data_IF_337343817702
#
_entry.id   IF_337343817702
#
_cell.length_a   1.000
_cell.length_b   1.000
_cell.length_c   1.000
_cell.angle_alpha   90.00
_cell.angle_beta   90.00
_cell.angle_gamma   90.00
#
_symmetry.space_group_name_H-M   'P 1'
#
loop_
_entity.id
_entity.type
_entity.pdbx_description
1 polymer ?
#
# COMPACT_ATOMS: atom_id res chain seq x y z
N UNK A 1 -39.50 -14.56 -3.41
CA UNK A 1 -38.20 -14.13 -3.40
C UNK A 1 -37.28 -15.51 -3.64
N UNK A 2 -37.58 -15.79 -3.14
CA UNK A 2 -36.61 -18.12 -3.10
C UNK A 2 -36.61 -18.57 -4.48
N UNK A 3 -37.78 -17.90 -5.24
CA UNK A 3 -37.82 -18.40 -6.63
C UNK A 3 -36.80 -17.81 -7.81
N UNK A 4 -36.72 -16.21 -7.55
CA UNK A 4 -35.58 -15.89 -8.47
C UNK A 4 -34.10 -16.58 -7.98
N UNK A 5 -33.52 -16.55 -6.66
CA UNK A 5 -32.68 -17.04 -6.40
C UNK A 5 -32.47 -18.42 -7.05
N UNK A 6 -33.46 -19.67 -6.82
CA UNK A 6 -33.50 -20.59 -7.54
C UNK A 6 -33.25 -20.69 -9.27
N UNK A 7 -33.85 -19.76 -9.68
CA UNK A 7 -33.71 -19.35 -11.18
C UNK A 7 -32.28 -19.13 -11.49
N UNK A 8 -32.00 -18.69 -10.36
CA UNK A 8 -30.29 -17.70 -10.66
C UNK A 8 -29.47 -19.05 -10.76
N UNK A 9 -29.68 -20.10 -9.84
CA UNK A 9 -28.87 -20.89 -9.19
C UNK A 9 -28.75 -21.77 -10.31
N UNK A 10 -30.14 -22.52 -11.21
CA UNK A 10 -30.26 -22.81 -12.43
C UNK A 10 -29.41 -22.71 -13.25
N UNK A 11 -29.58 -21.27 -13.77
CA UNK A 11 -28.75 -20.65 -14.65
C UNK A 11 -27.41 -20.31 -14.78
N UNK A 12 -26.91 -20.45 -13.72
CA UNK A 12 -25.45 -21.22 -12.80
C UNK A 12 -25.07 -22.09 -13.52
N UNK A 13 -25.72 -23.53 -12.98
CA UNK A 13 -25.00 -25.01 -13.18
C UNK A 13 -25.28 -24.85 -15.08
N UNK A 14 -26.62 -24.31 -15.46
CA UNK A 14 -26.73 -24.63 -16.68
C UNK A 14 -25.04 -24.06 -17.99
N UNK A 15 -25.07 -23.01 -17.52
CA UNK A 15 -23.52 -22.01 -17.96
C UNK A 15 -22.43 -23.14 -17.85
N UNK A 16 -22.25 -23.16 -16.42
CA UNK A 16 -21.02 -23.85 -16.34
C UNK A 16 -20.96 -25.39 -16.69
N UNK A 17 -21.81 -26.23 -17.47
CA UNK A 17 -21.28 -27.42 -17.86
C UNK A 17 -21.00 -26.82 -19.54
N UNK A 18 -21.22 -26.23 -19.83
CA UNK A 18 -21.42 -25.75 -21.15
C UNK A 18 -19.61 -25.16 -21.18
N UNK A 19 -19.15 -24.70 -20.37
CA UNK A 19 -17.88 -24.16 -20.25
C UNK A 19 -17.34 -25.01 -19.76
N UNK A 20 -17.69 -25.50 -19.12
CA UNK A 20 -16.54 -27.04 -18.72
C UNK A 20 -16.34 -28.24 -20.13
N UNK A 21 -17.69 -28.71 -20.66
CA UNK A 21 -17.34 -29.25 -21.94
C UNK A 21 -16.36 -28.55 -22.95
N UNK A 22 -15.99 -27.02 -23.00
CA UNK A 22 -15.48 -26.03 -24.16
C UNK A 22 -13.85 -26.28 -23.30
N UNK A 23 -13.39 -26.46 -22.17
CA UNK A 23 -12.50 -26.59 -21.38
C UNK A 23 -11.52 -27.71 -21.64
N UNK A 24 -12.76 -28.75 -21.80
CA UNK A 24 -11.99 -30.33 -21.64
C UNK A 24 -11.56 -30.33 -23.17
N UNK A 25 -12.23 -29.31 -24.10
CA UNK A 25 -11.86 -29.76 -25.52
C UNK A 25 -10.54 -28.48 -25.61
N UNK A 26 -10.50 -27.58 -25.08
CA UNK A 26 -9.43 -26.47 -25.44
C UNK A 26 -9.00 -26.19 -24.11
N UNK A 27 -7.79 -26.92 -24.39
CA UNK A 27 -6.69 -27.09 -23.19
C UNK A 27 -5.89 -25.65 -22.56
N UNK A 28 -7.11 -24.39 -23.26
CA UNK A 28 -6.07 -23.12 -22.85
C UNK A 28 -7.24 -22.81 -21.92
N UNK A 29 -8.20 -23.14 -21.80
CA UNK A 29 -9.01 -22.41 -20.49
C UNK A 29 -8.73 -23.00 -18.87
N UNK A 30 -8.34 -22.17 -18.27
CA UNK A 30 -7.64 -22.58 -17.33
C UNK A 30 -9.70 -23.34 -16.35
N UNK A 31 -9.20 -24.41 -15.71
CA UNK A 31 -10.43 -25.20 -15.22
C UNK A 31 -10.80 -24.14 -14.11
N UNK A 32 -9.84 -23.82 -13.12
CA UNK A 32 -9.73 -22.53 -12.22
C UNK A 32 -10.54 -21.28 -12.52
N UNK A 33 -10.86 -21.08 -13.32
CA UNK A 33 -11.41 -19.21 -14.07
C UNK A 33 -12.54 -19.31 -14.27
N UNK A 34 -13.50 -21.07 -14.46
CA UNK A 34 -14.82 -21.30 -15.44
C UNK A 34 -15.62 -20.54 -14.26
N UNK A 35 -15.84 -21.11 -12.82
CA UNK A 35 -16.63 -20.85 -11.82
C UNK A 35 -16.60 -18.85 -11.69
N UNK A 36 -15.51 -18.22 -11.97
CA UNK A 36 -15.71 -17.00 -11.97
C UNK A 36 -16.35 -15.73 -13.52
N UNK A 37 -15.81 -17.24 -14.40
CA UNK A 37 -16.52 -16.41 -15.94
C UNK A 37 -18.17 -16.68 -16.22
N UNK A 38 -18.60 -17.54 -15.80
CA UNK A 38 -19.78 -18.39 -15.53
C UNK A 38 -20.57 -17.27 -14.40
N UNK A 39 -20.13 -16.91 -13.38
CA UNK A 39 -20.24 -15.32 -12.69
C UNK A 39 -20.48 -14.61 -13.36
N UNK A 40 -19.64 -14.31 -13.49
CA UNK A 40 -19.68 -12.75 -14.40
C UNK A 40 -20.67 -13.04 -15.41
N UNK A 41 -21.09 -14.41 -16.01
CA UNK A 41 -21.88 -13.81 -17.35
C UNK A 41 -23.44 -13.82 -17.09
N UNK A 42 -23.72 -14.61 -15.78
CA UNK A 42 -25.35 -14.66 -14.97
C UNK A 42 -25.03 -13.26 -14.27
N UNK A 43 -23.88 -13.09 -13.36
CA UNK A 43 -24.27 -11.73 -12.41
C UNK A 43 -23.56 -10.61 -13.18
N UNK A 44 -23.29 -10.47 -14.00
CA UNK A 44 -22.27 -9.62 -14.52
C UNK A 44 -20.96 -9.31 -14.12
N UNK A 45 -19.76 -8.16 -14.34
CA UNK A 45 -18.65 -8.38 -13.72
C UNK A 45 -18.40 -7.97 -12.61
N UNK A 46 -17.83 -8.20 -11.53
CA UNK A 46 -17.31 -7.80 -9.67
C UNK A 46 -17.28 -6.52 -9.80
N UNK A 47 -18.30 -5.60 -9.30
CA UNK A 47 -18.45 -4.87 -9.16
C UNK A 47 -17.56 -3.74 -8.35
N UNK A 48 -16.52 -3.88 -8.16
CA UNK A 48 -15.34 -2.82 -8.16
C UNK A 48 -14.78 -1.79 -8.99
N UNK A 49 -15.72 -1.04 -8.83
CA UNK A 49 -15.06 0.64 -9.81
C UNK A 49 -15.94 0.83 -11.51
N UNK A 50 -17.27 1.03 -11.29
CA UNK A 50 -18.01 1.24 -12.11
C UNK A 50 -18.18 2.37 -12.75
N UNK A 51 -17.04 3.37 -13.64
CA UNK A 51 -17.20 4.38 -14.47
C UNK A 51 -17.97 4.00 -15.60
N UNK A 52 -18.87 4.38 -15.80
CA UNK A 52 -20.25 3.52 -17.05
C UNK A 52 -19.64 4.38 -17.66
N UNK A 53 -18.88 4.39 -19.13
CA UNK A 53 -18.66 4.75 -20.45
C UNK A 53 -19.77 4.23 -21.39
N UNK A 54 -20.73 5.09 -21.41
CA UNK A 54 -21.90 4.22 -22.08
C UNK A 54 -21.61 4.60 -23.86
N UNK A 55 -21.44 3.69 -24.15
CA UNK A 55 -21.16 3.08 -25.55
C UNK A 55 -19.95 1.98 -25.93
N UNK A 56 -20.61 0.84 -26.82
CA UNK A 56 -19.95 0.04 -27.86
C UNK A 56 -19.27 -0.92 -27.09
N UNK A 57 -19.56 -2.32 -26.58
CA UNK A 57 -18.53 -3.69 -26.32
C UNK A 57 -17.28 -2.70 -26.68
N UNK A 58 -16.77 -3.07 -25.08
CA UNK A 58 -15.29 -3.38 -24.55
C UNK A 58 -15.76 -4.58 -23.80
N UNK A 59 -15.01 -5.86 -24.22
CA UNK A 59 -14.68 -6.66 -23.58
C UNK A 59 -13.88 -6.78 -22.21
N UNK A 60 -13.97 -6.82 -21.20
CA UNK A 60 -13.18 -7.28 -20.14
C UNK A 60 -11.68 -7.74 -20.32
N UNK A 61 -11.30 -8.12 -21.50
CA UNK A 61 -9.79 -8.66 -21.77
C UNK A 61 -8.46 -6.86 -22.14
N UNK A 62 -9.43 -6.20 -22.42
CA UNK A 62 -8.13 -5.36 -22.87
C UNK A 62 -8.07 -3.42 -22.02
N UNK A 63 -8.98 -4.14 -20.76
CA UNK A 63 -8.25 -2.61 -19.52
C UNK A 63 -6.51 -2.46 -19.68
N UNK A 64 -5.82 -3.24 -19.80
CA UNK A 64 -4.79 -3.83 -19.89
C UNK A 64 -4.02 -3.40 -20.82
N UNK A 65 -4.58 -3.15 -21.91
CA UNK A 65 -3.39 -1.92 -22.81
C UNK A 65 -2.03 -1.36 -22.94
N UNK A 66 -1.00 -1.64 -22.19
CA UNK A 66 0.21 -1.69 -22.70
C UNK A 66 1.33 0.05 -22.15
N UNK A 67 -0.30 0.40 -21.07
CA UNK A 67 0.45 1.44 -20.30
C UNK A 67 0.70 1.51 -19.36
N UNK A 68 0.95 0.07 -18.44
CA UNK A 68 0.81 -0.03 -17.39
C UNK A 68 2.26 -0.16 -16.66
N UNK A 69 3.36 -0.31 -17.45
CA UNK A 69 4.45 -0.50 -17.28
C UNK A 69 5.32 1.12 -16.64
N UNK A 70 4.77 2.07 -16.82
CA UNK A 70 4.72 3.19 -16.70
C UNK A 70 4.38 3.40 -14.74
N UNK A 71 3.45 2.90 -14.43
CA UNK A 71 2.62 2.48 -13.21
C UNK A 71 2.86 1.53 -12.69
N UNK A 72 3.82 0.72 -12.73
CA UNK A 72 4.11 -0.63 -12.74
C UNK A 72 5.38 -0.64 -11.58
N UNK A 73 5.79 0.71 -10.40
CA UNK A 73 7.21 0.67 -10.41
C UNK A 73 8.00 -1.42 -10.23
N UNK A 74 8.47 -1.28 -10.96
CA UNK A 74 9.22 -2.69 -11.33
C UNK A 74 9.65 -3.40 -9.64
N UNK A 75 8.89 -4.68 -9.03
CA UNK A 75 9.48 -4.92 -7.70
C UNK A 75 10.74 -4.29 -6.52
N UNK A 76 12.09 -4.60 -8.06
CA UNK A 76 13.31 -4.22 -7.48
C UNK A 76 13.23 -2.56 -7.69
N UNK A 77 12.37 -2.13 -8.19
CA UNK A 77 12.49 -0.50 -7.90
C UNK A 77 11.64 0.12 -6.93
N UNK A 78 10.76 -0.62 -6.46
CA UNK A 78 10.31 -0.62 -5.33
C UNK A 78 10.85 -1.07 -4.21
N UNK A 79 11.23 -2.13 -4.18
CA UNK A 79 12.56 -2.64 -2.88
C UNK A 79 14.20 -1.22 -3.03
N UNK A 80 14.17 -0.81 -4.30
CA UNK A 80 15.74 -0.13 -3.75
C UNK A 80 15.15 1.53 -3.31
N UNK A 81 13.77 1.89 -3.51
CA UNK A 81 13.21 2.96 -3.25
C UNK A 81 12.81 2.90 -1.52
N UNK A 82 12.45 1.48 -1.09
CA UNK A 82 12.17 1.15 0.34
C UNK A 82 13.65 1.19 1.02
N UNK A 83 14.89 0.57 0.44
CA UNK A 83 16.60 0.92 0.76
C UNK A 83 16.73 2.43 1.03
N UNK A 84 16.56 2.87 0.14
CA UNK A 84 17.06 4.63 0.24
C UNK A 84 16.31 4.97 0.96
N UNK A 85 15.24 4.90 1.45
CA UNK A 85 14.27 5.71 2.56
C UNK A 85 14.84 5.09 4.37
N UNK A 86 15.00 3.62 3.79
CA UNK A 86 15.75 3.34 5.43
C UNK A 86 16.83 3.92 5.72
N UNK A 87 17.68 3.99 4.18
CA UNK A 87 19.34 4.75 4.90
C UNK A 87 19.01 6.09 4.99
N UNK A 88 18.11 7.09 4.80
CA UNK A 88 17.13 8.78 5.09
C UNK A 88 16.76 8.64 6.30
N UNK A 89 16.20 7.56 6.73
CA UNK A 89 15.15 7.74 8.05
C UNK A 89 16.20 7.16 9.16
N UNK A 90 17.98 6.56 9.10
CA UNK A 90 18.79 6.29 9.23
C UNK A 90 19.97 7.26 9.51
N UNK A 91 20.18 7.69 8.53
CA UNK A 91 20.90 9.29 8.89
C UNK A 91 20.22 10.40 10.00
N UNK A 92 18.69 10.68 9.43
CA UNK A 92 18.54 11.53 10.29
C UNK A 92 18.09 10.93 11.68
N UNK A 93 17.93 9.46 12.08
CA UNK A 93 18.22 9.25 13.69
C UNK A 93 19.70 9.43 14.28
N UNK A 94 20.55 9.43 13.56
CA UNK A 94 21.99 9.51 13.39
C UNK A 94 21.98 11.07 13.85
N UNK A 95 21.76 12.22 13.03
CA UNK A 95 21.74 13.71 13.06
C UNK A 95 20.90 13.95 14.36
N UNK A 96 20.23 13.45 14.72
CA UNK A 96 18.51 13.96 15.85
C UNK A 96 19.68 13.38 17.01
N UNK A 97 20.35 12.31 17.39
CA UNK A 97 20.85 11.66 18.10
C UNK A 97 22.11 12.49 18.86
N UNK A 98 23.02 13.53 17.64
CA UNK A 98 24.14 14.07 17.96
C UNK A 98 23.54 15.49 18.30
N UNK A 99 22.16 16.29 17.64
CA UNK A 99 21.89 17.19 18.14
C UNK A 99 21.25 17.42 19.38
N UNK A 100 20.92 16.30 20.05
CA UNK A 100 20.11 15.87 21.57
C UNK A 100 21.82 15.86 22.77
N UNK A 101 22.86 15.22 22.08
CA UNK A 101 24.00 15.66 22.88
C UNK A 101 24.66 16.55 23.06
N UNK A 102 24.48 17.10 22.03
CA UNK A 102 25.04 18.48 21.63
C UNK A 102 24.12 19.73 22.59
N UNK A 103 23.20 19.67 22.78
CA UNK A 103 21.59 20.33 23.42
C UNK A 103 22.03 20.07 24.83
N UNK A 104 22.37 18.68 25.24
CA UNK A 104 22.59 18.43 26.66
C UNK A 104 23.78 19.02 27.33
N UNK A 105 24.88 19.18 26.51
CA UNK A 105 26.55 19.37 26.85
C UNK A 105 26.29 21.14 27.10
N UNK A 106 25.58 21.20 25.98
CA UNK A 106 24.76 22.99 26.37
C UNK A 106 24.45 23.21 27.17
N UNK A 107 23.27 22.27 27.63
CA UNK A 107 22.54 22.92 29.14
C UNK A 107 23.86 22.30 30.28
N UNK A 108 24.45 21.60 30.28
CA UNK A 108 25.48 21.40 31.19
C UNK A 108 25.80 22.09 31.70
N UNK A 109 26.89 22.86 30.42
CA UNK A 109 27.47 23.70 31.06
C UNK A 109 27.08 25.02 31.50
N UNK A 110 26.01 25.56 30.91
CA UNK A 110 24.66 26.55 31.19
C UNK A 110 24.70 26.34 32.95
N UNK A 111 24.49 25.39 33.28
CA UNK A 111 23.89 24.63 35.06
C UNK A 111 25.33 25.34 35.49
N UNK A 112 26.82 25.02 34.76
CA UNK A 112 27.94 25.01 35.84
C UNK A 112 27.91 26.56 36.14
N UNK A 113 28.11 27.09 34.58
CA UNK A 113 28.35 28.41 34.54
C UNK A 113 27.52 29.65 35.95
N UNK A 114 26.14 28.98 35.68
CA UNK A 114 24.98 29.75 36.24
C UNK A 114 25.35 28.93 38.17
N UNK A 115 26.07 27.72 38.55
CA UNK A 115 26.52 27.49 40.04
C UNK A 115 27.56 28.59 40.06
N UNK A 116 28.48 28.77 39.40
CA UNK A 116 29.99 29.31 39.69
C UNK A 116 29.61 30.57 40.17
N UNK A 117 28.46 31.32 39.08
CA UNK A 117 28.21 32.75 38.87
C UNK A 117 27.51 32.75 40.38
N UNK A 118 26.61 31.69 40.87
CA UNK A 118 26.23 32.30 42.33
C UNK A 118 27.17 31.98 43.15
N UNK A 119 28.11 31.01 43.38
CA UNK A 119 29.25 31.31 44.17
C UNK A 119 30.09 32.35 44.28
N UNK A 120 29.82 33.13 43.42
CA UNK A 120 31.08 34.01 43.72
C UNK A 120 29.89 35.11 43.69
N UNK A 121 29.14 35.65 43.70
CA UNK A 121 28.10 36.20 43.92
C UNK A 121 27.78 36.44 45.74
N UNK A 122 27.88 34.86 46.12
CA UNK A 122 27.94 34.99 47.35
C UNK A 122 29.23 34.74 48.37
N UNK A 123 30.48 34.97 47.50
CA UNK A 123 31.60 35.54 48.27
C UNK A 123 31.98 36.84 48.05
N UNK A 124 31.27 37.81 47.30
CA UNK A 124 31.22 38.70 47.43
C UNK A 124 30.81 39.62 48.63
N UNK A 125 29.80 38.84 49.28
CA UNK A 125 28.94 39.36 50.08
C UNK A 125 29.85 39.09 51.69
N UNK A 126 30.60 37.98 51.57
CA UNK A 126 31.43 37.70 52.38
C UNK A 126 32.27 38.40 52.99
N UNK A 127 32.92 38.90 51.80
CA UNK A 127 34.29 39.82 52.33
C UNK A 127 33.70 41.13 52.21
N UNK A 128 32.45 41.72 52.72
CA UNK A 128 31.91 42.98 53.11
C UNK A 128 31.95 43.33 54.73
#
# INVERSE_FOLDING_TARGET
>A
MTTEVAEIMEKLKDKRAGYEATASSDSSVNLDDIDNRVITKVLGPERYGRVRFQGFFISPTQYFGSNLQQYMPSMNQAQAEVQRLRDEMAQMQVSTVEHIAQLKAEAAAREVEAAVGAVEAIRKYDEL
#
